data_IF_126926603961
#
_entry.id   IF_126926603961
#
_cell.length_a   1.000
_cell.length_b   1.000
_cell.length_c   1.000
_cell.angle_alpha   90.00
_cell.angle_beta   90.00
_cell.angle_gamma   90.00
#
_symmetry.space_group_name_H-M   'P 1'
#
loop_
_entity.id
_entity.type
_entity.pdbx_description
1 polymer ?
#
# COMPACT_ATOMS: atom_id res chain seq x y z
N UNK A 1 41.03 43.53 -11.81
CA UNK A 1 39.86 42.66 -12.14
C UNK A 1 40.11 41.81 -11.28
N UNK A 2 39.84 41.73 -9.90
CA UNK A 2 39.31 40.11 -9.35
C UNK A 2 38.03 39.53 -10.00
N UNK A 3 38.36 38.15 -10.97
CA UNK A 3 37.41 37.32 -11.01
C UNK A 3 36.70 36.83 -9.85
N UNK A 4 35.38 37.26 -9.84
CA UNK A 4 34.17 36.39 -8.71
C UNK A 4 34.19 35.39 -9.36
N UNK A 5 34.53 33.92 -8.12
CA UNK A 5 34.54 32.71 -8.91
C UNK A 5 32.88 32.31 -7.94
N UNK A 6 31.82 32.32 -8.89
CA UNK A 6 30.51 31.63 -8.49
C UNK A 6 30.48 30.09 -8.43
N UNK A 7 30.93 29.75 -7.53
CA UNK A 7 31.01 28.59 -6.82
C UNK A 7 29.54 27.86 -6.60
N UNK A 8 28.67 27.07 -7.74
CA UNK A 8 27.03 26.96 -7.85
C UNK A 8 27.36 25.50 -7.14
N UNK A 9 26.85 26.29 -5.80
CA UNK A 9 25.93 25.11 -5.16
C UNK A 9 25.26 23.83 -5.91
N UNK A 10 25.62 22.70 -6.03
CA UNK A 10 25.01 21.56 -6.53
C UNK A 10 24.05 21.39 -5.59
N UNK A 11 23.31 21.57 -5.65
CA UNK A 11 22.09 21.03 -4.11
C UNK A 11 21.58 19.46 -4.81
N UNK A 12 22.54 18.87 -4.43
CA UNK A 12 22.50 17.16 -4.27
C UNK A 12 20.87 16.41 -3.99
N UNK A 13 20.72 15.96 -5.49
CA UNK A 13 19.38 15.03 -5.07
C UNK A 13 19.32 14.19 -3.81
N UNK A 14 17.97 14.51 -3.34
CA UNK A 14 17.60 13.80 -2.62
C UNK A 14 17.84 12.09 -3.12
N UNK A 15 18.43 10.81 -2.55
CA UNK A 15 18.68 9.64 -2.58
C UNK A 15 17.41 8.68 -1.62
N UNK A 16 17.21 6.75 -2.08
CA UNK A 16 16.25 6.48 -1.42
C UNK A 16 17.51 6.17 -0.18
N UNK A 17 17.21 5.82 0.92
CA UNK A 17 18.02 4.96 2.16
C UNK A 17 17.28 3.86 2.11
N UNK A 18 17.31 2.92 2.36
CA UNK A 18 17.05 1.53 2.71
C UNK A 18 17.51 0.70 4.18
N UNK A 19 16.43 0.37 4.88
CA UNK A 19 16.80 -0.78 6.16
C UNK A 19 15.60 -1.66 6.20
N UNK A 20 15.73 -2.54 6.77
CA UNK A 20 14.46 -3.58 7.36
C UNK A 20 14.39 -3.93 8.58
N UNK A 21 13.00 -3.89 9.03
CA UNK A 21 13.59 -3.26 10.55
C UNK A 21 12.11 -4.80 11.03
N UNK A 22 11.83 -5.18 12.42
CA UNK A 22 11.32 -5.72 12.88
C UNK A 22 10.11 -4.65 14.04
N UNK A 23 9.39 -4.97 13.57
CA UNK A 23 8.34 -4.26 14.93
C UNK A 23 7.37 -5.37 15.89
N UNK A 24 7.38 -5.24 16.64
CA UNK A 24 6.77 -6.11 17.80
C UNK A 24 5.85 -6.54 17.43
N UNK A 25 5.03 -8.17 17.68
CA UNK A 25 3.59 -8.62 17.95
C UNK A 25 2.63 -7.96 18.80
N UNK A 26 1.54 -8.21 18.66
CA UNK A 26 0.57 -8.09 19.92
C UNK A 26 0.68 -8.25 21.38
N UNK A 27 1.25 -10.04 21.32
CA UNK A 27 1.83 -10.34 22.56
C UNK A 27 3.33 -10.28 22.13
N UNK A 28 4.40 -10.84 23.32
CA UNK A 28 5.37 -11.07 23.14
C UNK A 28 5.87 -12.49 22.23
N UNK A 29 4.93 -13.53 21.99
CA UNK A 29 4.62 -14.76 21.12
C UNK A 29 3.65 -14.11 19.69
N UNK A 30 3.50 -13.45 19.71
CA UNK A 30 3.02 -13.02 18.49
C UNK A 30 3.66 -12.89 17.06
N UNK A 31 3.76 -13.07 16.01
CA UNK A 31 4.33 -12.90 15.10
C UNK A 31 5.13 -11.19 14.72
N UNK A 32 6.08 -11.03 14.74
CA UNK A 32 6.54 -9.46 14.19
C UNK A 32 6.39 -9.44 13.20
N UNK A 33 6.03 -7.72 12.74
CA UNK A 33 5.85 -7.51 11.49
C UNK A 33 7.51 -7.56 10.70
N UNK A 34 7.56 -8.06 9.99
CA UNK A 34 8.79 -6.88 9.04
C UNK A 34 8.08 -6.09 8.52
N UNK A 35 9.03 -4.88 8.46
CA UNK A 35 8.91 -3.34 7.86
C UNK A 35 10.20 -3.26 6.87
N UNK A 36 9.97 -2.81 5.62
CA UNK A 36 11.08 -2.31 5.32
C UNK A 36 10.96 -0.69 5.43
N UNK A 37 11.87 -0.07 5.62
CA UNK A 37 11.91 1.51 5.20
C UNK A 37 12.78 2.07 4.69
N UNK A 38 12.02 3.31 3.64
CA UNK A 38 12.60 3.75 2.77
C UNK A 38 12.60 5.19 2.91
N UNK A 39 13.81 5.64 3.33
CA UNK A 39 13.93 7.26 3.60
C UNK A 39 14.41 8.23 2.99
N UNK A 40 14.62 9.63 3.07
CA UNK A 40 15.47 10.53 1.66
C UNK A 40 17.43 10.41 2.20
N UNK A 41 17.77 10.11 2.03
CA UNK A 41 19.69 10.42 2.06
C UNK A 41 20.69 10.95 1.50
N UNK A 42 21.46 11.44 1.62
CA UNK A 42 22.44 11.96 0.69
C UNK A 42 23.12 10.85 0.27
N UNK A 43 23.25 9.55 0.99
CA UNK A 43 24.20 8.39 0.65
C UNK A 43 23.98 8.33 -0.60
N UNK A 44 25.08 7.55 -1.28
CA UNK A 44 24.82 7.68 -3.07
C UNK A 44 24.26 5.66 -3.06
N UNK A 45 23.06 5.49 -3.44
CA UNK A 45 22.51 4.17 -3.74
C UNK A 45 23.39 3.30 -4.92
N UNK A 46 23.30 2.24 -4.45
CA UNK A 46 23.45 0.94 -5.18
C UNK A 46 22.30 -0.20 -5.86
N UNK A 47 22.31 -0.51 -6.92
CA UNK A 47 21.49 -2.00 -7.27
C UNK A 47 21.73 -2.86 -6.45
N UNK A 48 20.34 -3.65 -5.75
CA UNK A 48 20.67 -4.83 -5.13
C UNK A 48 19.21 -5.86 -5.51
N UNK A 49 19.23 -6.58 -5.46
CA UNK A 49 17.94 -7.86 -5.37
C UNK A 49 17.83 -8.41 -4.38
N UNK A 50 15.90 -8.02 -4.26
CA UNK A 50 15.61 -8.73 -2.71
C UNK A 50 14.38 -9.86 -3.39
N UNK A 51 15.07 -10.98 -3.73
CA UNK A 51 13.97 -11.60 -4.24
C UNK A 51 14.05 -11.40 -5.63
N UNK A 52 13.03 -11.64 -6.10
CA UNK A 52 12.37 -11.18 -7.41
C UNK A 52 12.68 -9.42 -8.13
N UNK A 53 12.74 -9.10 -6.85
CA UNK A 53 12.80 -7.06 -7.26
C UNK A 53 13.83 -6.91 -7.24
N UNK A 54 14.23 -5.79 -8.23
CA UNK A 54 15.34 -5.47 -7.88
C UNK A 54 14.88 -3.83 -7.48
N UNK A 55 16.30 -3.13 -6.41
CA UNK A 55 15.89 -1.99 -5.50
C UNK A 55 17.45 -1.05 -5.70
N UNK A 56 17.35 -0.03 -5.78
CA UNK A 56 18.36 0.67 -6.08
C UNK A 56 18.27 1.70 -5.01
N UNK A 57 19.20 1.61 -3.90
CA UNK A 57 18.72 2.15 -2.60
C UNK A 57 20.53 2.65 -1.77
N UNK A 58 20.57 3.09 -0.84
CA UNK A 58 21.64 2.97 0.10
C UNK A 58 21.22 3.02 1.14
N UNK A 59 21.85 1.42 1.41
CA UNK A 59 21.47 0.56 2.72
C UNK A 59 21.96 1.03 3.74
N UNK A 60 21.35 1.29 4.76
CA UNK A 60 22.21 2.40 6.33
C UNK A 60 22.67 3.44 5.57
N UNK A 61 21.89 3.96 5.04
CA UNK A 61 22.36 5.27 4.56
C UNK A 61 21.96 6.21 5.71
N UNK A 62 22.41 7.32 6.52
CA UNK A 62 22.23 8.23 7.06
C UNK A 62 20.73 8.77 7.00
N UNK A 63 19.61 9.42 7.45
CA UNK A 63 18.88 9.75 6.93
C UNK A 63 18.65 11.47 7.18
N UNK A 64 17.98 11.91 6.16
CA UNK A 64 17.79 13.28 6.57
C UNK A 64 17.11 13.50 7.68
N UNK A 65 17.60 14.68 8.30
CA UNK A 65 16.91 15.42 9.75
C UNK A 65 15.59 15.61 9.33
N UNK A 66 15.07 15.90 8.70
CA UNK A 66 13.34 16.34 8.64
C UNK A 66 12.76 15.64 7.48
N UNK A 67 11.46 15.11 7.56
CA UNK A 67 10.97 13.92 6.22
C UNK A 67 9.70 14.44 6.46
N UNK A 68 8.99 14.88 5.01
CA UNK A 68 7.64 15.58 4.80
C UNK A 68 6.55 14.58 5.50
N UNK A 69 5.91 13.64 5.49
CA UNK A 69 5.57 12.76 6.39
C UNK A 69 5.61 11.31 6.00
N UNK A 70 5.56 10.51 7.09
CA UNK A 70 4.84 8.52 6.92
C UNK A 70 3.95 8.33 5.84
N UNK A 71 4.83 7.69 5.12
CA UNK A 71 3.85 6.74 4.25
C UNK A 71 3.78 5.28 4.35
N UNK A 72 2.74 5.12 4.92
CA UNK A 72 2.60 3.12 4.98
C UNK A 72 2.07 2.36 3.67
N UNK A 73 3.04 1.61 3.37
CA UNK A 73 2.45 1.02 2.35
C UNK A 73 1.95 -0.47 2.50
N UNK A 74 0.84 -1.24 1.77
CA UNK A 74 0.49 -2.07 2.18
C UNK A 74 0.26 -2.77 0.63
N UNK A 75 0.60 -4.24 0.72
CA UNK A 75 0.66 -4.93 -0.40
C UNK A 75 -0.55 -5.65 -0.74
N UNK A 76 -0.40 -6.11 -1.91
CA UNK A 76 -1.86 -7.31 -1.72
C UNK A 76 -1.26 -8.52 -1.41
N UNK A 77 -2.77 -9.37 -1.65
CA UNK A 77 -2.79 -10.86 -0.85
C UNK A 77 -1.44 -11.68 -0.95
N UNK A 78 -0.63 -12.46 -0.17
CA UNK A 78 0.30 -12.93 -0.51
C UNK A 78 1.65 -12.24 -0.99
N UNK A 79 1.94 -11.11 -1.05
CA UNK A 79 2.76 -9.99 -1.43
C UNK A 79 4.22 -9.89 -0.66
N UNK A 80 4.81 -9.03 -0.56
CA UNK A 80 5.88 -8.90 -0.02
C UNK A 80 6.47 -6.88 0.45
N UNK A 81 7.08 -6.85 1.47
CA UNK A 81 7.24 -5.64 1.34
C UNK A 81 8.15 -4.47 0.45
N UNK A 82 8.61 -5.61 -0.22
CA UNK A 82 9.73 -4.81 -1.77
C UNK A 82 8.75 -4.49 -3.55
N UNK A 83 7.53 -5.59 -3.25
CA UNK A 83 6.74 -5.70 -4.19
C UNK A 83 6.55 -3.97 -5.13
N UNK A 84 6.39 -3.49 -4.12
CA UNK A 84 6.18 -1.89 -4.67
C UNK A 84 7.30 -0.91 -4.20
N UNK A 85 8.33 -1.06 -4.28
CA UNK A 85 9.58 -0.46 -4.47
C UNK A 85 10.16 0.57 -5.01
N UNK A 86 10.02 0.59 -6.06
CA UNK A 86 9.83 1.74 -7.15
C UNK A 86 9.41 3.00 -6.76
N UNK A 87 7.82 2.62 -5.58
CA UNK A 87 7.17 4.20 -5.47
C UNK A 87 7.98 4.39 -4.39
N UNK A 88 7.56 3.45 -3.63
CA UNK A 88 8.71 3.33 -2.28
C UNK A 88 9.97 4.46 -1.94
N UNK A 89 10.69 4.22 -3.18
CA UNK A 89 11.95 4.81 -3.38
C UNK A 89 11.45 5.99 -4.12
N UNK A 90 11.04 6.16 -4.98
CA UNK A 90 10.38 7.48 -5.36
C UNK A 90 9.58 8.57 -4.42
N UNK A 91 8.76 7.97 -3.44
CA UNK A 91 8.35 8.65 -2.34
C UNK A 91 9.45 9.15 -1.68
N UNK A 92 10.47 8.32 -1.12
CA UNK A 92 11.72 8.32 -0.21
C UNK A 92 12.47 9.96 -0.94
N UNK A 93 13.00 9.94 -2.49
CA UNK A 93 13.78 10.43 -3.33
C UNK A 93 12.63 11.79 -2.85
N UNK A 94 11.66 12.04 -2.52
CA UNK A 94 10.81 13.35 -2.45
C UNK A 94 10.23 13.79 -1.23
N UNK A 95 11.47 13.07 -0.18
CA UNK A 95 11.00 13.58 1.38
C UNK A 95 10.27 12.89 1.79
N UNK A 96 9.65 11.69 1.55
CA UNK A 96 9.00 10.90 2.65
C UNK A 96 9.77 9.76 3.61
N UNK A 97 9.37 9.73 4.65
CA UNK A 97 9.63 7.90 5.30
C UNK A 97 8.38 7.14 4.45
N UNK A 98 8.47 6.08 4.12
CA UNK A 98 7.97 5.01 3.48
C UNK A 98 7.94 4.09 4.41
N UNK A 99 7.32 3.41 5.09
CA UNK A 99 7.34 2.24 5.56
C UNK A 99 6.08 1.05 5.00
N UNK A 100 6.50 0.19 4.63
CA UNK A 100 6.28 -0.79 3.46
C UNK A 100 6.57 -2.35 4.77
N UNK A 101 5.03 -2.91 4.64
CA UNK A 101 5.28 -3.81 5.71
C UNK A 101 4.83 -5.41 4.63
N UNK A 102 5.45 -6.34 5.54
CA UNK A 102 4.96 -7.54 5.17
C UNK A 102 3.72 -8.25 6.21
N UNK A 103 2.86 -8.31 5.55
CA UNK A 103 1.64 -8.76 6.29
C UNK A 103 1.74 -10.07 7.13
N UNK A 104 1.59 -10.40 8.20
CA UNK A 104 2.12 -11.52 8.79
C UNK A 104 0.81 -12.72 8.73
N UNK A 105 1.29 -13.78 8.05
CA UNK A 105 0.18 -14.54 7.80
C UNK A 105 -0.56 -14.15 6.58
N UNK A 106 0.12 -13.34 5.80
CA UNK A 106 -0.50 -13.01 4.46
C UNK A 106 0.63 -12.56 3.42
N UNK A 107 1.84 -13.48 3.37
CA UNK A 107 2.98 -12.93 2.16
C UNK A 107 3.41 -14.64 1.25
N UNK A 108 4.51 -13.94 1.21
CA UNK A 108 4.86 -14.62 -0.09
C UNK A 108 5.10 -16.08 0.90
N UNK A 109 5.75 -16.05 2.25
CA UNK A 109 6.31 -16.93 3.00
C UNK A 109 5.38 -17.68 3.60
N UNK A 110 4.51 -17.12 4.72
CA UNK A 110 3.39 -17.35 5.08
C UNK A 110 2.20 -17.22 4.70
N UNK A 111 1.48 -17.73 4.69
CA UNK A 111 0.03 -17.94 4.71
C UNK A 111 -1.40 -18.39 5.48
N UNK A 112 -0.70 -18.46 6.78
CA UNK A 112 -1.53 -18.60 8.30
C UNK A 112 -3.03 -18.00 8.32
N UNK A 113 -3.01 -16.77 7.59
CA UNK A 113 -4.01 -15.57 8.09
C UNK A 113 -4.83 -16.10 7.18
N UNK A 114 -4.52 -16.48 5.81
CA UNK A 114 -5.72 -16.40 4.97
C UNK A 114 -6.51 -18.31 5.01
N UNK A 115 -5.64 -19.05 5.93
CA UNK A 115 -6.64 -20.09 6.60
C UNK A 115 -7.44 -20.08 7.49
N UNK A 116 -7.37 -18.52 8.26
CA UNK A 116 -8.38 -18.39 9.18
C UNK A 116 -9.49 -17.68 9.01
N UNK A 117 -9.70 -18.00 7.59
CA UNK A 117 -10.91 -17.48 6.99
C UNK A 117 -11.29 -16.22 6.75
N UNK A 118 -11.93 -15.51 6.04
CA UNK A 118 -12.08 -13.93 5.38
C UNK A 118 -12.48 -13.13 6.71
N UNK A 119 -13.54 -13.13 7.63
CA UNK A 119 -13.62 -12.57 8.85
C UNK A 119 -12.21 -12.04 9.34
N UNK A 120 -11.34 -12.54 9.70
CA UNK A 120 -9.76 -12.21 10.46
C UNK A 120 -9.16 -11.65 9.52
N UNK A 121 -8.64 -12.27 7.77
CA UNK A 121 -8.11 -11.55 7.16
C UNK A 121 -8.36 -10.17 7.12
N UNK A 122 -9.43 -9.58 7.12
CA UNK A 122 -10.09 -8.42 6.76
C UNK A 122 -9.94 -7.65 7.79
N UNK A 123 -10.24 -8.18 9.34
CA UNK A 123 -10.06 -7.59 10.34
C UNK A 123 -8.60 -7.47 10.57
N UNK A 124 -7.40 -8.51 10.56
CA UNK A 124 -6.13 -8.44 11.12
C UNK A 124 -5.38 -7.49 10.46
N UNK A 125 -5.30 -7.11 8.68
CA UNK A 125 -4.22 -6.60 7.73
C UNK A 125 -4.62 -5.41 8.31
N UNK A 126 -5.68 -4.43 8.49
CA UNK A 126 -5.30 -2.93 9.22
C UNK A 126 -5.30 -2.10 10.55
N UNK A 127 -5.54 -3.65 11.07
CA UNK A 127 -4.61 -3.66 12.34
C UNK A 127 -3.54 -3.91 12.78
N UNK A 128 -2.37 -4.48 11.64
CA UNK A 128 -1.29 -4.69 11.50
C UNK A 128 -0.67 -3.38 10.89
N UNK A 129 -0.84 -2.95 9.56
CA UNK A 129 -0.58 -1.69 9.28
C UNK A 129 -0.68 -0.41 10.93
N UNK A 130 -1.90 -0.48 11.13
CA UNK A 130 -1.82 0.53 12.74
C UNK A 130 -1.01 0.51 13.19
N UNK A 131 -0.81 -0.92 13.44
CA UNK A 131 0.57 -1.24 14.75
C UNK A 131 1.76 -0.66 13.72
N UNK A 132 2.20 -0.76 12.61
CA UNK A 132 3.73 -0.70 12.07
C UNK A 132 3.65 0.96 12.63
N UNK A 133 2.09 2.18 12.02
CA UNK A 133 2.55 3.39 12.35
C UNK A 133 2.50 3.86 13.83
N UNK A 134 2.03 2.97 14.75
CA UNK A 134 2.66 3.18 16.43
C UNK A 134 3.89 2.80 16.32
N UNK A 135 4.48 1.67 16.22
CA UNK A 135 5.94 1.54 16.28
C UNK A 135 6.88 2.51 15.68
N UNK A 136 6.74 2.89 14.41
CA UNK A 136 7.61 4.42 14.45
C UNK A 136 7.20 5.27 14.89
N UNK A 137 6.21 5.70 14.77
CA UNK A 137 6.07 7.04 15.84
C UNK A 137 6.41 6.66 16.97
N UNK A 138 6.78 5.78 17.88
CA UNK A 138 7.56 5.33 19.03
C UNK A 138 8.24 5.51 19.15
N UNK A 139 8.88 5.37 18.00
CA UNK A 139 11.06 5.16 17.57
C UNK A 139 10.98 6.92 18.01
N UNK A 140 12.02 7.02 18.73
CA UNK A 140 12.52 8.73 19.03
C UNK A 140 13.22 8.76 17.65
N UNK A 141 13.74 7.78 16.93
CA UNK A 141 14.48 8.35 15.85
C UNK A 141 14.00 8.85 14.57
N UNK A 142 12.82 7.72 14.65
CA UNK A 142 11.63 8.69 13.43
C UNK A 142 10.92 9.44 13.82
N UNK A 143 10.25 9.38 14.88
CA UNK A 143 9.06 9.90 15.60
C UNK A 143 9.98 11.88 15.18
N UNK A 144 11.18 12.09 15.57
CA UNK A 144 11.51 13.44 15.60
C UNK A 144 11.68 14.17 14.20
N UNK A 145 12.22 13.07 13.42
CA UNK A 145 11.70 13.50 12.11
C UNK A 145 10.88 14.01 11.40
N UNK A 146 9.74 13.27 11.59
CA UNK A 146 8.83 13.21 10.52
C UNK A 146 7.58 14.84 11.04
N UNK A 147 7.17 14.97 9.80
CA UNK A 147 6.64 16.37 10.58
C UNK A 147 5.49 16.33 10.91
N UNK A 148 5.22 17.30 11.78
CA UNK A 148 4.09 17.63 12.54
C UNK A 148 3.16 19.09 12.24
N UNK A 149 1.77 18.97 12.33
CA UNK A 149 1.31 19.68 12.47
C UNK A 149 0.20 20.08 14.03
N UNK A 150 -1.15 21.12 13.55
CA UNK A 150 -1.82 21.13 15.04
C UNK A 150 -2.80 19.65 14.77
N UNK A 151 -2.85 19.19 13.90
CA UNK A 151 -3.40 17.75 13.99
C UNK A 151 -2.47 16.45 14.41
N UNK A 152 -0.91 16.38 14.52
CA UNK A 152 -0.20 15.45 14.82
C UNK A 152 0.96 15.01 13.87
N UNK A 153 1.06 14.08 14.02
CA UNK A 153 1.94 13.98 13.10
C UNK A 153 1.53 13.58 11.37
N UNK A 154 2.11 13.73 10.52
CA UNK A 154 1.94 13.72 9.19
C UNK A 154 1.76 12.66 8.61
N UNK A 155 0.66 11.29 8.20
CA UNK A 155 0.80 10.23 8.23
C UNK A 155 -0.26 9.95 6.71
N UNK A 156 0.53 9.29 5.80
CA UNK A 156 -0.65 9.05 4.35
C UNK A 156 -0.35 7.27 4.20
N UNK A 157 -1.23 6.86 3.82
CA UNK A 157 -1.39 5.59 3.39
C UNK A 157 -1.48 4.97 2.05
N UNK A 158 -1.06 4.00 1.60
CA UNK A 158 -0.86 3.53 0.14
C UNK A 158 -0.80 2.03 -0.01
N UNK A 159 -1.33 1.53 -0.66
CA UNK A 159 -1.82 -0.04 -0.66
C UNK A 159 -2.95 -0.14 -1.86
N UNK A 160 -2.00 -1.46 -2.23
CA UNK A 160 -2.52 -2.42 -3.48
C UNK A 160 -3.42 -3.23 -3.15
N UNK A 161 -4.57 -3.94 -4.17
CA UNK A 161 -5.50 -5.13 -4.07
C UNK A 161 -6.38 -5.80 -2.55
N UNK A 162 -5.33 -6.30 -2.36
CA UNK A 162 -5.74 -6.02 -0.15
C UNK A 162 -5.57 -5.35 0.51
N UNK A 163 -4.15 -4.77 -0.07
CA UNK A 163 -3.65 -3.77 0.66
C UNK A 163 -4.29 -2.54 0.05
N UNK A 164 -5.17 -1.90 -0.70
CA UNK A 164 -6.36 -1.33 -1.21
C UNK A 164 -7.23 -1.15 -0.20
N UNK A 165 -8.01 -2.25 -0.05
CA UNK A 165 -8.68 -2.57 1.20
C UNK A 165 -8.41 -2.15 2.62
N UNK A 166 -6.57 -2.62 2.58
CA UNK A 166 -6.23 -1.98 3.83
C UNK A 166 -6.28 -0.78 4.32
N UNK A 167 -5.70 0.25 3.24
CA UNK A 167 -5.73 1.93 3.49
C UNK A 167 -7.28 1.96 3.68
N UNK A 168 -8.00 1.85 2.64
CA UNK A 168 -9.76 2.42 2.58
C UNK A 168 -10.33 1.90 4.26
N UNK A 169 -9.86 0.54 4.72
CA UNK A 169 -10.42 0.20 6.36
C UNK A 169 -10.02 1.24 7.21
N UNK A 170 -8.57 1.74 7.15
CA UNK A 170 -7.69 2.64 7.70
C UNK A 170 -8.17 3.99 7.99
N UNK A 171 -8.92 3.76 6.67
CA UNK A 171 -9.93 5.43 6.28
C UNK A 171 -11.23 5.72 6.73
N UNK A 172 -11.99 4.56 7.41
CA UNK A 172 -12.61 4.26 8.17
C UNK A 172 -13.76 3.65 6.97
N UNK A 173 -13.81 2.84 6.07
CA UNK A 173 -14.15 2.28 5.34
C UNK A 173 -14.97 0.81 6.26
N UNK A 174 -16.12 0.24 5.86
CA UNK A 174 -15.93 -0.78 7.47
C UNK A 174 -16.65 -2.20 5.94
N UNK A 175 -15.77 -3.30 6.01
CA UNK A 175 -16.13 -4.28 5.44
C UNK A 175 -17.51 -5.23 6.20
N UNK A 176 -18.59 -5.38 5.25
CA UNK A 176 -19.26 -6.20 5.11
C UNK A 176 -19.01 -7.79 4.71
N UNK A 177 -18.84 -8.92 4.91
CA UNK A 177 -19.30 -9.86 4.35
C UNK A 177 -20.52 -10.82 3.83
N UNK A 178 -20.75 -10.45 4.39
CA UNK A 178 -22.56 -10.68 3.71
C UNK A 178 -22.35 -10.07 2.44
N UNK A 179 -22.20 -9.16 2.13
CA UNK A 179 -22.15 -8.36 0.92
C UNK A 179 -21.22 -9.37 -0.08
N UNK A 180 -19.98 -9.58 0.47
CA UNK A 180 -18.73 -10.78 -0.61
C UNK A 180 -19.41 -11.72 -0.73
N UNK A 181 -20.31 -12.68 0.40
CA UNK A 181 -20.93 -13.73 0.41
C UNK A 181 -22.03 -13.73 -0.90
N UNK A 182 -22.81 -12.90 -1.07
CA UNK A 182 -24.05 -12.24 -1.59
C UNK A 182 -23.43 -12.53 -2.77
N UNK A 183 -22.22 -11.15 -2.81
CA UNK A 183 -21.48 -11.22 -4.71
C UNK A 183 -21.23 -12.35 -5.38
N UNK A 184 -20.58 -13.36 -4.28
CA UNK A 184 -19.94 -14.70 -4.99
C UNK A 184 -20.97 -15.58 -4.98
N UNK A 185 -22.41 -15.73 -4.19
CA UNK A 185 -23.60 -16.41 -4.97
C UNK A 185 -24.18 -15.78 -6.21
N UNK A 186 -24.13 -14.97 -6.41
CA UNK A 186 -24.81 -14.37 -7.55
C UNK A 186 -24.39 -13.76 -9.17
N UNK A 187 -22.76 -13.49 -8.88
CA UNK A 187 -21.76 -12.99 -9.75
C UNK A 187 -20.58 -13.77 -10.14
N UNK A 188 -20.42 -14.55 -9.63
CA UNK A 188 -19.43 -15.72 -9.14
C UNK A 188 -18.20 -15.19 -11.01
N UNK A 189 -19.83 -15.87 -11.68
CA UNK A 189 -19.25 -15.90 -13.04
C UNK A 189 -18.92 -14.98 -13.88
N UNK A 190 -18.89 -13.27 -13.20
CA UNK A 190 -18.29 -12.11 -13.90
C UNK A 190 -16.98 -11.75 -13.07
N UNK A 191 -16.89 -12.14 -11.63
CA UNK A 191 -15.66 -12.06 -11.07
C UNK A 191 -14.89 -13.23 -10.39
N UNK A 192 -14.61 -14.13 -10.99
CA UNK A 192 -14.26 -15.72 -11.16
C UNK A 192 -13.02 -16.12 -9.96
N UNK A 193 -12.04 -14.99 -10.39
CA UNK A 193 -10.54 -14.80 -9.53
C UNK A 193 -11.23 -14.77 -8.20
N UNK A 194 -11.62 -13.54 -7.86
CA UNK A 194 -12.11 -12.75 -6.60
C UNK A 194 -12.78 -13.88 -5.83
N UNK A 195 -13.84 -14.78 -6.62
CA UNK A 195 -14.87 -15.16 -5.76
C UNK A 195 -13.97 -16.85 -5.12
N UNK A 196 -13.51 -17.66 -6.02
CA UNK A 196 -12.68 -18.43 -6.33
C UNK A 196 -11.66 -18.65 -4.75
N UNK A 197 -11.20 -17.17 -4.56
CA UNK A 197 -10.19 -16.79 -3.70
C UNK A 197 -11.19 -17.19 -2.15
N UNK A 198 -12.13 -16.38 -2.06
CA UNK A 198 -13.34 -16.75 -0.49
C UNK A 198 -13.67 -17.74 -0.67
N UNK A 199 -13.22 -19.02 -0.82
CA UNK A 199 -14.18 -20.30 -0.90
C UNK A 199 -13.24 -21.11 -0.50
N UNK A 200 -12.89 -20.90 0.55
CA UNK A 200 -11.42 -21.75 1.30
C UNK A 200 -12.62 -22.07 2.65
N UNK A 201 -13.26 -23.16 2.46
CA UNK A 201 -13.65 -24.18 3.70
C UNK A 201 -15.35 -23.79 4.46
N UNK A 202 -15.84 -24.45 4.96
CA UNK A 202 -17.17 -24.30 5.75
C UNK A 202 -17.27 -23.23 6.10
N UNK A 203 -18.43 -22.47 6.72
CA UNK A 203 -18.63 -20.81 7.14
C UNK A 203 -18.26 -21.65 8.39
N UNK A 204 -17.19 -21.23 8.87
CA UNK A 204 -17.19 -20.55 10.75
C UNK A 204 -18.21 -20.03 11.28
N UNK A 205 -18.64 -20.23 12.00
CA UNK A 205 -19.29 -18.81 12.96
C UNK A 205 -18.80 -17.92 12.74
N UNK A 206 -19.22 -16.50 12.09
CA UNK A 206 -18.80 -14.92 12.14
C UNK A 206 -18.27 -14.40 13.35
N UNK A 207 -17.11 -14.52 13.78
CA UNK A 207 -16.56 -13.98 15.67
C UNK A 207 -17.66 -13.06 15.74
N UNK A 208 -18.45 -12.94 16.81
CA UNK A 208 -19.30 -11.82 17.16
C UNK A 208 -18.51 -10.24 16.71
N UNK A 209 -19.09 -9.61 15.80
CA UNK A 209 -19.22 -8.55 14.86
C UNK A 209 -17.95 -7.56 15.79
N UNK A 210 -16.96 -7.37 14.69
CA UNK A 210 -15.84 -6.32 15.48
C UNK A 210 -16.33 -5.10 16.31
N UNK A 211 -16.86 -5.15 17.44
CA UNK A 211 -17.30 -3.58 18.04
C UNK A 211 -16.24 -2.82 17.33
N UNK A 212 -14.74 -2.97 17.57
CA UNK A 212 -13.24 -2.11 17.07
C UNK A 212 -12.98 -1.43 15.76
N UNK A 213 -13.64 -0.14 15.69
CA UNK A 213 -13.89 0.75 14.37
C UNK A 213 -11.69 -0.01 13.72
N UNK A 214 -11.56 0.30 12.20
CA UNK A 214 -10.64 -0.66 11.62
C UNK A 214 -10.20 1.33 11.66
N UNK A 215 -10.31 2.41 11.85
CA UNK A 215 -10.05 3.33 11.38
C UNK A 215 -8.93 3.98 12.40
N UNK A 216 -7.89 4.20 11.50
CA UNK A 216 -7.08 4.82 12.12
C UNK A 216 -6.88 6.31 12.31
N UNK A 217 -7.12 7.23 13.14
CA UNK A 217 -7.41 8.95 12.97
C UNK A 217 -6.10 9.82 12.48
N UNK A 218 -5.17 9.40 12.55
CA UNK A 218 -3.58 9.50 12.07
C UNK A 218 -3.61 9.70 10.50
N UNK A 219 -4.31 8.60 9.73
CA UNK A 219 -4.58 8.60 8.21
C UNK A 219 -5.24 9.79 8.11
N UNK A 220 -4.55 10.88 7.18
CA UNK A 220 -4.96 11.86 6.26
C UNK A 220 -5.82 11.84 5.11
N UNK A 221 -4.58 10.77 4.30
CA UNK A 221 -4.31 10.58 2.95
C UNK A 221 -4.31 9.57 2.18
N UNK A 222 -4.76 8.64 1.76
CA UNK A 222 -4.69 7.44 1.42
C UNK A 222 -4.74 7.06 -0.36
N UNK A 223 -4.17 6.54 -0.93
CA UNK A 223 -3.71 6.04 -2.20
C UNK A 223 -4.45 4.58 -2.75
N UNK A 224 -5.49 4.23 -2.97
CA UNK A 224 -5.82 3.00 -2.72
C UNK A 224 -5.61 2.45 -4.36
N UNK A 225 -4.53 1.40 -4.53
CA UNK A 225 -4.40 0.90 -6.63
C UNK A 225 -5.26 -0.63 -6.65
N UNK A 226 -6.24 -0.46 -7.73
CA UNK A 226 -6.89 -1.75 -7.95
C UNK A 226 -7.49 -2.25 -6.15
N UNK A 227 -8.62 -1.57 -5.66
CA UNK A 227 -8.51 -2.51 -4.30
C UNK A 227 -9.82 -3.52 -4.40
N UNK A 228 -9.59 -4.60 -3.75
CA UNK A 228 -10.91 -5.54 -3.12
C UNK A 228 -11.42 -4.39 -2.35
N UNK A 229 -12.84 -4.12 -3.29
CA UNK A 229 -13.75 -3.18 -2.55
C UNK A 229 -15.30 -3.59 -2.45
N UNK A 230 -15.58 -4.80 -3.06
CA UNK A 230 -17.02 -5.49 -3.09
C UNK A 230 -17.45 -5.86 -1.52
N UNK A 231 -16.57 -5.91 -0.75
CA UNK A 231 -17.65 -6.39 0.72
C UNK A 231 -17.29 -4.91 1.27
N UNK A 232 -16.85 -3.78 0.96
CA UNK A 232 -17.16 -2.31 1.27
C UNK A 232 -18.55 -1.75 1.44
N UNK A 233 -19.14 -1.42 2.77
CA UNK A 233 -20.65 -1.05 2.33
C UNK A 233 -20.07 0.44 2.04
N UNK A 234 -21.75 1.10 0.94
CA UNK A 234 -21.58 2.51 0.30
C UNK A 234 -22.03 3.06 1.82
N UNK A 235 -22.48 2.73 2.43
CA UNK A 235 -22.67 3.92 4.02
C UNK A 235 -21.36 4.21 4.33
N UNK A 236 -20.39 3.18 4.60
CA UNK A 236 -19.27 3.16 5.11
C UNK A 236 -18.12 4.77 4.33
N UNK A 237 -18.11 4.02 3.26
CA UNK A 237 -17.54 4.66 2.28
C UNK A 237 -17.70 5.91 2.24
N UNK A 238 -19.28 6.30 2.11
CA UNK A 238 -19.93 7.48 2.22
C UNK A 238 -19.40 8.80 3.25
N UNK A 239 -19.16 7.90 4.56
CA UNK A 239 -18.41 8.46 6.07
C UNK A 239 -16.92 8.90 5.66
N UNK A 240 -16.06 7.97 4.42
CA UNK A 240 -14.83 8.43 4.45
C UNK A 240 -14.69 9.75 4.36
N UNK A 241 -13.13 10.79 5.61
CA UNK A 241 -13.04 11.47 5.14
C UNK A 241 -11.48 12.17 4.79
N UNK A 242 -10.43 11.35 4.76
CA UNK A 242 -9.01 11.49 4.35
C UNK A 242 -9.26 11.73 2.99
N UNK A 243 -8.50 12.42 2.38
CA UNK A 243 -8.23 12.60 0.48
C UNK A 243 -7.70 11.17 0.39
N UNK A 244 -8.68 11.03 -0.57
CA UNK A 244 -8.75 9.30 -1.00
C UNK A 244 -8.19 9.63 -3.21
N UNK A 245 -7.63 8.99 -3.42
CA UNK A 245 -7.26 8.78 -4.66
C UNK A 245 -7.21 7.21 -5.14
N UNK A 246 -7.82 7.70 -6.22
CA UNK A 246 -8.28 5.52 -6.43
C UNK A 246 -7.53 5.17 -7.78
N UNK A 247 -7.30 4.63 -8.14
CA UNK A 247 -6.34 3.66 -9.31
C UNK A 247 -7.23 2.49 -9.78
N UNK A 248 -7.87 2.36 -11.12
CA UNK A 248 -8.31 0.70 -11.36
C UNK A 248 -7.53 0.13 -12.70
N UNK A 249 -7.24 -0.59 -12.60
CA UNK A 249 -6.71 -1.05 -14.08
C UNK A 249 -8.06 -1.59 -14.99
N UNK A 250 -7.78 -1.01 -16.08
CA UNK A 250 -9.22 -1.17 -17.11
C UNK A 250 -9.09 -2.95 -17.13
N UNK A 251 -8.22 -3.66 -17.30
CA UNK A 251 -8.26 -5.12 -17.70
C UNK A 251 -8.30 -5.82 -16.37
N UNK A 252 -8.81 -5.56 -15.21
CA UNK A 252 -8.16 -6.04 -14.08
C UNK A 252 -9.16 -7.37 -14.33
N UNK A 253 -8.61 -8.98 -14.43
CA UNK A 253 -9.56 -10.00 -14.33
C UNK A 253 -9.24 -10.24 -12.95
N UNK A 254 -8.19 -9.52 -11.88
CA UNK A 254 -8.32 -10.40 -10.54
C UNK A 254 -9.28 -9.44 -9.66
N UNK A 255 -9.80 -8.53 -9.91
CA UNK A 255 -10.70 -7.58 -9.41
C UNK A 255 -11.13 -6.73 -10.39
N UNK A 256 -12.56 -7.07 -10.83
CA UNK A 256 -13.31 -6.38 -12.14
C UNK A 256 -13.79 -5.26 -10.90
N UNK A 257 -12.84 -4.01 -12.23
CA UNK A 257 -13.74 -3.05 -11.27
C UNK A 257 -14.40 -2.66 -11.29
N UNK A 258 -15.77 -2.80 -12.15
CA UNK A 258 -17.24 -2.30 -11.89
C UNK A 258 -17.49 -2.65 -10.23
N UNK A 259 -17.09 -3.85 -9.71
CA UNK A 259 -17.45 -4.46 -8.81
C UNK A 259 -16.58 -4.16 -7.24
N UNK A 260 -15.41 -3.54 -7.26
CA UNK A 260 -13.85 -3.11 -6.82
C UNK A 260 -13.90 -1.75 -6.82
N UNK A 261 -12.76 -1.14 -7.55
CA UNK A 261 -12.44 0.36 -7.93
C UNK A 261 -13.78 0.95 -8.39
N UNK A 262 -14.15 0.82 -8.65
CA UNK A 262 -15.31 1.25 -9.38
C UNK A 262 -16.65 1.57 -8.49
N UNK A 263 -16.88 0.48 -7.46
CA UNK A 263 -17.66 0.54 -6.76
C UNK A 263 -17.25 1.68 -5.01
N UNK A 264 -15.79 1.29 -4.99
CA UNK A 264 -15.49 2.24 -3.86
C UNK A 264 -15.63 3.95 -4.18
N UNK A 265 -15.27 3.76 -5.77
CA UNK A 265 -15.25 5.68 -6.05
C UNK A 265 -16.46 5.63 -6.34
N UNK A 266 -17.48 5.38 -6.90
CA UNK A 266 -18.97 5.42 -6.93
C UNK A 266 -19.45 5.99 -5.07
N UNK A 267 -18.89 5.44 -4.58
CA UNK A 267 -19.67 5.66 -2.83
C UNK A 267 -18.97 6.89 -2.18
N UNK A 268 -17.64 7.17 -2.48
CA UNK A 268 -17.04 8.15 -1.65
C UNK A 268 -17.39 9.12 -1.75
N UNK A 269 -17.33 10.06 -0.87
CA UNK A 269 -17.56 11.69 -1.00
C UNK A 269 -17.05 13.06 -1.70
N UNK A 270 -16.17 12.14 -2.21
CA UNK A 270 -15.23 13.22 -3.27
C UNK A 270 -14.27 12.16 -3.99
N UNK A 271 -14.69 11.63 -5.26
CA UNK A 271 -13.93 10.59 -5.93
C UNK A 271 -12.86 11.04 -6.66
N UNK A 272 -11.79 10.25 -6.47
CA UNK A 272 -10.74 10.80 -7.36
C UNK A 272 -10.62 9.66 -8.58
N UNK A 273 -10.82 8.90 -8.65
CA UNK A 273 -10.60 7.72 -9.67
C UNK A 273 -9.44 8.15 -11.38
N UNK A 274 -8.59 7.15 -11.13
CA UNK A 274 -7.79 7.16 -12.43
C UNK A 274 -7.80 5.88 -12.81
N UNK A 275 -8.23 5.63 -14.10
CA UNK A 275 -8.35 4.72 -15.09
C UNK A 275 -7.41 4.46 -15.89
N UNK A 276 -6.29 3.07 -15.53
CA UNK A 276 -5.27 3.10 -16.35
C UNK A 276 -5.01 2.61 -17.88
N UNK A 277 -5.36 2.76 -18.68
CA UNK A 277 -5.52 2.17 -19.66
C UNK A 277 -5.14 1.13 -20.06
N UNK A 278 -5.68 -0.36 -20.72
CA UNK A 278 -4.90 -1.18 -21.12
C UNK A 278 -4.22 -1.79 -19.93
N UNK A 279 -4.22 -1.85 -18.96
CA UNK A 279 -4.06 -2.05 -17.43
C UNK A 279 -4.03 -3.25 -16.92
N UNK A 280 -3.06 -4.56 -16.91
CA UNK A 280 -3.76 -6.39 -15.44
C UNK A 280 -3.31 -5.21 -14.37
N UNK A 281 -4.02 -5.89 -13.51
CA UNK A 281 -4.31 -6.22 -12.07
C UNK A 281 -3.14 -5.92 -11.43
N UNK A 282 -1.35 -6.10 -12.02
CA UNK A 282 -0.40 -6.66 -11.28
C UNK A 282 0.64 -5.02 -11.98
N UNK A 283 -0.12 -3.96 -12.95
CA UNK A 283 0.54 -2.49 -13.09
C UNK A 283 1.09 -2.10 -12.27
N UNK A 284 0.99 -2.04 -11.22
CA UNK A 284 1.26 -1.46 -10.02
C UNK A 284 2.28 -1.81 -8.75
N UNK A 285 2.08 -3.17 -9.54
CA UNK A 285 3.78 -3.64 -8.91
C UNK A 285 4.94 -3.53 -10.10
N UNK A 286 6.50 -3.79 -9.01
CA UNK A 286 7.68 -3.61 -9.79
C UNK A 286 7.27 -5.20 -10.69
N UNK A 287 7.59 -4.87 -11.92
CA UNK A 287 8.34 -6.08 -12.38
C UNK A 287 9.60 -7.04 -12.00
N UNK A 288 8.86 -7.92 -11.93
CA UNK A 288 9.43 -9.16 -10.95
C UNK A 288 10.54 -9.40 -12.25
N UNK A 289 12.00 -10.01 -11.43
CA UNK A 289 13.00 -10.17 -12.67
C UNK A 289 12.49 -11.67 -13.48
N UNK A 290 11.71 -12.36 -12.92
CA UNK A 290 11.54 -13.65 -13.15
C UNK A 290 9.74 -13.83 -13.35
N UNK A 291 9.25 -14.76 -13.88
CA UNK A 291 8.08 -15.04 -13.76
C UNK A 291 7.54 -15.90 -12.60
N UNK A 292 6.19 -15.31 -12.56
CA UNK A 292 5.78 -15.46 -10.89
C UNK A 292 4.44 -15.87 -11.21
N UNK A 293 3.83 -17.18 -11.28
CA UNK A 293 2.46 -18.18 -11.64
C UNK A 293 1.10 -16.71 -10.64
N UNK A 294 0.40 -16.73 -11.39
CA UNK A 294 -0.84 -15.87 -10.36
C UNK A 294 -2.24 -16.82 -11.05
N UNK A 295 -2.82 -16.50 -10.17
CA UNK A 295 -4.63 -17.14 -10.70
C UNK A 295 -4.63 -16.02 -12.14
N UNK A 296 -4.64 -15.25 -12.14
CA UNK A 296 -4.58 -14.42 -13.38
C UNK A 296 -3.39 -14.35 -14.49
N UNK A 297 -2.29 -15.91 -13.90
CA UNK A 297 -1.45 -15.44 -15.17
C UNK A 297 -0.05 -15.52 -14.40
N UNK A 298 1.19 -15.07 -15.09
CA UNK A 298 2.08 -14.59 -14.79
C UNK A 298 2.18 -12.98 -13.91
N UNK A 299 2.85 -12.75 -13.18
CA UNK A 299 3.02 -11.13 -12.35
C UNK A 299 4.01 -10.58 -13.71
N UNK A 300 4.94 -10.81 -13.93
CA UNK A 300 5.63 -10.60 -14.75
C UNK A 300 5.15 -9.76 -16.28
N UNK A 301 3.91 -10.61 -16.71
CA UNK A 301 3.37 -10.14 -17.64
C UNK A 301 2.80 -9.04 -17.76
N UNK A 302 2.89 -8.32 -19.16
CA UNK A 302 1.67 -7.00 -19.09
C UNK A 302 1.14 -7.12 -20.90
N UNK A 303 -0.45 -6.21 -20.59
CA UNK A 303 -1.12 -6.63 -22.02
C UNK A 303 -0.10 -6.34 -22.71
N UNK A 304 -0.70 -6.68 -24.50
CA UNK A 304 0.50 -6.24 -25.16
C UNK A 304 0.59 -4.58 -25.24
N UNK A 305 1.36 -3.80 -25.65
CA UNK A 305 1.51 -2.28 -25.41
C UNK A 305 1.70 -1.48 -24.69
N UNK A 306 1.10 -2.05 -23.37
CA UNK A 306 1.42 -1.68 -21.92
C UNK A 306 2.81 -1.59 -21.43
N UNK A 307 3.65 -0.67 -21.28
CA UNK A 307 4.64 0.22 -20.25
C UNK A 307 4.92 -0.25 -19.03
N UNK A 308 4.99 -1.02 -18.29
CA UNK A 308 4.89 -0.97 -16.95
C UNK A 308 6.03 -0.24 -16.27
N UNK A 309 7.11 -0.45 -16.70
CA UNK A 309 8.09 0.96 -15.88
C UNK A 309 7.99 2.21 -16.68
N UNK A 310 7.48 2.74 -17.22
CA UNK A 310 7.40 3.90 -17.65
C UNK A 310 5.85 4.61 -16.62
N UNK A 311 4.91 3.52 -16.69
CA UNK A 311 3.60 4.02 -15.94
C UNK A 311 4.01 3.82 -14.56
N UNK A 312 4.62 3.11 -14.13
CA UNK A 312 5.09 3.01 -12.33
C UNK A 312 5.83 4.26 -12.55
N UNK A 313 6.76 5.01 -13.33
CA UNK A 313 7.69 5.89 -13.10
C UNK A 313 6.77 7.49 -13.30
N UNK A 314 5.64 7.39 -14.15
CA UNK A 314 4.24 8.37 -13.79
C UNK A 314 3.35 8.69 -12.67
N UNK A 315 2.79 7.24 -12.31
CA UNK A 315 2.55 6.63 -11.35
C UNK A 315 2.91 7.39 -10.05
N UNK A 316 4.11 7.27 -9.85
CA UNK A 316 5.24 8.01 -8.75
C UNK A 316 5.01 9.30 -8.69
N UNK A 317 4.88 10.11 -9.52
CA UNK A 317 4.63 11.63 -9.82
C UNK A 317 3.26 11.89 -9.40
N UNK A 318 2.68 11.18 -9.78
CA UNK A 318 1.16 11.64 -9.49
C UNK A 318 0.47 11.33 -7.93
N UNK A 319 0.98 9.89 -7.79
CA UNK A 319 1.56 9.67 -6.12
C UNK A 319 2.29 11.08 -5.40
N UNK A 320 3.19 11.21 -5.42
CA UNK A 320 4.01 12.32 -5.28
C UNK A 320 3.69 13.34 -4.73
N UNK A 321 2.77 13.99 -5.73
CA UNK A 321 1.48 15.65 -6.18
C UNK A 321 0.74 14.84 -5.18
N UNK A 322 -0.13 14.40 -5.24
CA UNK A 322 -1.09 13.62 -4.57
C UNK A 322 -0.97 14.22 -2.76
N UNK A 323 0.16 13.21 -2.38
CA UNK A 323 0.71 13.29 -0.65
C UNK A 323 1.31 14.80 -0.64
N UNK A 324 2.16 15.73 -0.83
CA UNK A 324 2.50 16.93 -1.20
C UNK A 324 1.29 17.97 -0.81
N UNK A 325 0.34 17.64 -1.70
CA UNK A 325 -0.96 18.34 -1.86
C UNK A 325 -2.14 18.37 -0.63
N UNK A 326 -2.29 16.86 -0.07
CA UNK A 326 -3.07 17.07 0.85
C UNK A 326 -2.46 16.42 2.30
N UNK A 327 -1.33 16.17 2.70
CA UNK A 327 -0.29 16.42 3.72
C UNK A 327 0.51 17.69 4.18
N UNK A 328 1.34 18.53 2.98
CA UNK A 328 1.77 19.55 3.42
C UNK A 328 0.85 20.85 3.32
#
# INVERSE_FOLDING_TARGET
MLATIIVAAHAHALEAGWIQIQTAGVTPEAPTTTVALYYPTMAAPRAIAMGPFGLEVAIGGKPVDKVKALILLSHGISGTETGHSVLAQALARNGYLVAALRHPGDNWQDRALMEKGPERYFDERPRQASRVIDAILADPAWKARIATDSQGPRVGALGHSAGGYTVLALAGARPDLSRMRKHCQFEASEDPIFCSLGNTGEATPPPPAATTSLKDERVRAIVAMAPTGVLLTAESLAAVRPATMIYEAELDRFLVPRFHAEWVASNLPAPNLHRVHNAWHFAFMNTPSMSIPSHDGDIAANPQGFDRDAFLKQLAIEITAFFDKTLL
#
